data_IF_115325485987
#
_entry.id   IF_115325485987
#
_cell.length_a   1.000
_cell.length_b   1.000
_cell.length_c   1.000
_cell.angle_alpha   90.00
_cell.angle_beta   90.00
_cell.angle_gamma   90.00
#
_symmetry.space_group_name_H-M   'P 1'
#
loop_
_entity.id
_entity.type
_entity.pdbx_description
1 polymer ?
#
# COMPACT_ATOMS: atom_id res chain seq x y z
N UNK A 1 -9.87 26.20 -0.95
CA UNK A 1 -9.97 25.78 -2.74
C UNK A 1 -8.62 25.10 -2.68
N UNK A 2 -7.51 25.13 -2.27
CA UNK A 2 -6.07 24.48 -2.12
C UNK A 2 -6.69 22.54 -1.47
N UNK A 3 -7.23 22.76 -0.59
CA UNK A 3 -7.55 21.63 -0.11
C UNK A 3 -8.58 20.49 -1.00
N UNK A 4 -9.53 20.80 -1.59
CA UNK A 4 -10.24 20.53 -2.45
C UNK A 4 -10.04 19.99 -4.20
N UNK A 5 -8.36 20.63 -4.32
CA UNK A 5 -8.35 20.92 -5.49
C UNK A 5 -7.89 19.31 -6.20
N UNK A 6 -8.01 17.88 -5.52
CA UNK A 6 -7.70 16.84 -6.21
C UNK A 6 -8.53 15.69 -6.54
N UNK A 7 -8.46 14.42 -6.05
CA UNK A 7 -9.18 13.71 -6.36
C UNK A 7 -10.42 13.67 -5.02
N UNK A 8 -10.79 14.75 -4.83
CA UNK A 8 -11.79 14.56 -3.37
C UNK A 8 -12.54 13.19 -2.98
N UNK A 9 -12.83 12.58 -1.91
CA UNK A 9 -14.13 11.60 -2.11
C UNK A 9 -15.19 11.82 -1.23
N UNK A 10 -16.24 11.93 -1.91
CA UNK A 10 -17.50 11.41 -1.22
C UNK A 10 -17.76 10.86 -0.28
N UNK A 11 -17.95 10.82 0.78
CA UNK A 11 -18.82 9.40 2.05
C UNK A 11 -19.83 9.95 2.39
N UNK A 12 -21.10 8.66 2.35
CA UNK A 12 -22.06 8.31 2.58
C UNK A 12 -22.25 7.58 4.12
N UNK A 13 -22.38 8.21 5.38
CA UNK A 13 -22.58 7.26 6.52
C UNK A 13 -23.41 7.39 7.68
N UNK A 14 -23.63 6.26 8.47
CA UNK A 14 -24.82 6.91 8.70
C UNK A 14 -24.00 7.45 10.56
N UNK A 15 -24.71 8.23 11.20
CA UNK A 15 -24.35 8.78 12.57
C UNK A 15 -24.43 7.91 13.33
N UNK A 16 -24.03 8.11 14.81
CA UNK A 16 -24.03 6.98 15.89
C UNK A 16 -25.23 6.72 16.54
N UNK A 17 -26.20 7.46 16.40
CA UNK A 17 -27.94 6.90 16.55
C UNK A 17 -28.44 5.78 15.44
N UNK A 18 -27.68 5.17 13.96
CA UNK A 18 -28.41 4.83 13.06
C UNK A 18 -29.28 5.43 12.30
N UNK A 19 -30.27 6.29 12.50
CA UNK A 19 -31.11 7.03 11.90
C UNK A 19 -30.85 8.03 10.90
N UNK A 20 -29.85 8.55 10.99
CA UNK A 20 -29.67 9.93 9.85
C UNK A 20 -28.39 9.42 8.81
N UNK A 21 -28.31 9.36 7.70
CA UNK A 21 -27.29 9.35 6.86
C UNK A 21 -26.17 11.35 6.97
N UNK A 22 -25.25 10.49 6.99
CA UNK A 22 -24.29 12.28 7.00
C UNK A 22 -23.16 11.92 5.62
N UNK A 23 -23.34 13.26 4.88
CA UNK A 23 -22.42 13.70 3.61
C UNK A 23 -21.25 14.33 4.16
N UNK A 24 -20.24 13.61 3.88
CA UNK A 24 -18.66 13.66 4.14
C UNK A 24 -18.29 14.13 3.09
N UNK A 25 -17.16 14.79 2.72
CA UNK A 25 -16.17 15.05 1.31
C UNK A 25 -14.42 15.59 2.12
N UNK A 26 -14.18 14.48 1.83
CA UNK A 26 -12.60 14.17 2.17
C UNK A 26 -11.62 14.63 1.24
N UNK A 27 -10.96 15.98 1.42
CA UNK A 27 -9.80 16.43 1.09
C UNK A 27 -8.46 16.21 1.43
N UNK A 28 -7.67 16.74 1.16
CA UNK A 28 -5.93 16.26 1.21
C UNK A 28 -5.74 16.36 2.79
N UNK A 29 -6.31 17.38 3.77
CA UNK A 29 -5.36 17.86 4.63
C UNK A 29 -7.29 17.58 5.94
N UNK A 30 -8.06 18.04 4.97
CA UNK A 30 -9.50 18.51 5.90
C UNK A 30 -10.72 17.38 5.22
N UNK A 31 -11.73 16.87 6.10
CA UNK A 31 -12.60 16.43 5.75
C UNK A 31 -14.20 17.33 6.49
N UNK A 32 -14.34 17.21 5.74
CA UNK A 32 -16.00 18.37 5.59
C UNK A 32 -17.17 17.60 5.49
N UNK A 33 -18.04 18.04 6.71
CA UNK A 33 -19.35 17.60 7.04
C UNK A 33 -20.58 18.35 6.01
N UNK A 34 -21.36 18.22 5.42
CA UNK A 34 -22.33 18.48 4.66
C UNK A 34 -23.56 18.40 5.06
N UNK A 35 -24.18 19.59 4.93
CA UNK A 35 -25.59 19.57 5.44
C UNK A 35 -26.68 20.01 4.09
N UNK A 36 -28.19 20.11 4.11
CA UNK A 36 -28.90 20.94 3.50
C UNK A 36 -28.74 22.22 3.42
N UNK A 37 -28.99 22.73 2.59
CA UNK A 37 -29.03 24.58 2.35
C UNK A 37 -29.90 24.92 2.50
N UNK A 38 -30.08 26.01 3.71
CA UNK A 38 -31.43 26.73 3.93
C UNK A 38 -31.61 27.69 3.33
N UNK A 39 -32.82 27.78 2.48
CA UNK A 39 -32.91 28.93 1.30
C UNK A 39 -33.82 30.22 1.86
N UNK A 40 -34.09 30.54 3.12
CA UNK A 40 -35.05 30.97 3.34
C UNK A 40 -35.03 31.18 5.53
N UNK A 41 -35.12 32.62 5.68
CA UNK A 41 -34.92 33.08 7.34
C UNK A 41 -36.10 32.67 8.23
N UNK A 42 -37.03 32.98 7.21
CA UNK A 42 -38.84 33.17 8.01
C UNK A 42 -39.58 31.44 7.98
N UNK A 43 -39.09 30.97 6.37
CA UNK A 43 -40.03 29.36 6.27
C UNK A 43 -38.24 28.61 5.54
N UNK A 44 -38.10 27.70 6.83
CA UNK A 44 -36.80 26.92 6.10
C UNK A 44 -37.33 26.21 5.08
N UNK A 45 -36.72 26.32 3.94
CA UNK A 45 -36.67 25.32 3.37
C UNK A 45 -35.52 24.84 2.84
N UNK A 46 -35.26 23.89 2.80
CA UNK A 46 -33.98 23.19 2.51
C UNK A 46 -33.67 22.27 1.55
N UNK A 47 -32.49 22.39 0.67
CA UNK A 47 -31.94 21.70 -0.62
C UNK A 47 -30.72 21.32 -0.35
N UNK A 48 -30.32 20.33 -1.59
CA UNK A 48 -29.00 20.15 -1.94
C UNK A 48 -28.64 20.84 -3.42
N UNK A 49 -28.89 21.47 -3.61
CA UNK A 49 -28.76 22.38 -4.80
C UNK A 49 -27.15 23.13 -3.87
N UNK A 50 -27.22 23.11 -3.47
CA UNK A 50 -26.19 23.90 -2.43
C UNK A 50 -26.04 23.07 -1.11
N UNK A 51 -24.85 22.61 -1.12
CA UNK A 51 -24.36 21.65 0.14
C UNK A 51 -24.01 23.32 1.29
N UNK A 52 -24.45 22.83 2.38
CA UNK A 52 -23.83 23.91 3.88
C UNK A 52 -22.43 22.92 4.11
N UNK A 53 -21.45 23.58 4.08
CA UNK A 53 -20.11 22.87 5.18
C UNK A 53 -20.57 23.21 6.83
N UNK A 54 -20.81 22.25 7.62
CA UNK A 54 -21.30 22.57 9.00
C UNK A 54 -20.00 22.97 9.83
N UNK A 55 -19.30 21.55 9.08
CA UNK A 55 -18.16 20.97 9.88
C UNK A 55 -17.29 21.11 9.05
N UNK A 56 -15.70 21.27 9.97
CA UNK A 56 -14.55 20.59 9.38
C UNK A 56 -13.96 19.28 10.71
N UNK A 57 -13.30 18.49 9.96
CA UNK A 57 -12.16 17.36 10.73
C UNK A 57 -10.68 17.62 10.44
N UNK A 58 -9.68 17.43 11.25
CA UNK A 58 -8.27 17.04 10.51
C UNK A 58 -8.62 15.49 10.88
N UNK A 59 -9.13 14.82 11.38
CA UNK A 59 -9.14 13.22 10.92
C UNK A 59 -10.52 12.71 11.30
N UNK A 60 -10.62 11.41 10.34
CA UNK A 60 -11.77 11.02 10.21
C UNK A 60 -12.17 10.60 11.99
N UNK A 61 -13.71 11.42 11.74
CA UNK A 61 -14.46 11.14 13.31
C UNK A 61 -14.94 9.75 13.83
N UNK A 62 -14.32 9.71 15.03
CA UNK A 62 -14.43 7.89 15.10
C UNK A 62 -15.79 7.22 15.24
N UNK A 63 -16.53 8.06 14.83
CA UNK A 63 -18.23 7.14 14.38
C UNK A 63 -18.45 6.70 13.08
N UNK A 64 -17.11 7.15 12.50
CA UNK A 64 -17.45 6.50 10.84
C UNK A 64 -16.93 5.21 11.22
N UNK A 65 -17.32 4.43 12.01
CA UNK A 65 -16.95 3.10 11.85
C UNK A 65 -18.02 2.07 12.00
N UNK A 66 -18.40 1.90 10.20
CA UNK A 66 -19.17 1.24 10.09
C UNK A 66 -18.97 1.51 8.22
N UNK A 67 -20.05 0.70 7.50
CA UNK A 67 -20.19 0.25 6.02
C UNK A 67 -20.38 2.02 5.73
N UNK A 68 -19.34 2.32 5.06
CA UNK A 68 -19.79 3.98 4.12
C UNK A 68 -19.31 3.52 2.75
N UNK A 69 -20.16 4.34 2.01
CA UNK A 69 -20.57 4.61 0.78
C UNK A 69 -19.47 5.40 0.15
N UNK A 70 -18.53 5.15 -0.48
CA UNK A 70 -17.44 6.28 -1.05
C UNK A 70 -17.48 6.60 -2.51
N UNK A 71 -17.59 7.55 -3.10
CA UNK A 71 -17.48 8.05 -4.44
C UNK A 71 -16.47 9.18 -4.71
N UNK A 72 -15.45 9.06 -5.40
CA UNK A 72 -14.56 10.27 -6.31
C UNK A 72 -15.40 11.03 -7.01
N UNK A 73 -15.02 12.40 -6.50
CA UNK A 73 -15.68 13.46 -7.11
C UNK A 73 -14.76 14.30 -8.17
N UNK A 74 -14.96 14.59 -9.15
CA UNK A 74 -14.11 15.52 -9.93
C UNK A 74 -14.01 17.02 -9.36
N UNK A 75 -12.82 17.23 -8.76
CA UNK A 75 -12.74 18.69 -8.25
C UNK A 75 -12.74 19.61 -9.47
N UNK A 76 -12.94 20.15 -10.40
CA UNK A 76 -13.54 20.69 -11.34
C UNK A 76 -14.74 20.77 -11.40
N UNK A 77 -15.76 20.10 -10.65
CA UNK A 77 -17.19 20.27 -10.02
C UNK A 77 -17.67 21.05 -9.00
N UNK A 78 -16.54 20.72 -8.04
CA UNK A 78 -16.60 21.49 -6.78
C UNK A 78 -16.46 23.06 -6.68
N UNK A 79 -17.40 23.50 -6.58
CA UNK A 79 -17.13 25.36 -6.36
C UNK A 79 -17.39 26.02 -5.01
N UNK A 80 -16.81 26.53 -4.20
CA UNK A 80 -17.06 26.86 -2.92
C UNK A 80 -17.81 28.39 -3.02
N UNK A 81 -18.65 28.81 -2.24
CA UNK A 81 -19.42 30.12 -2.65
C UNK A 81 -19.38 30.62 -0.90
N UNK A 82 -19.60 31.58 -0.49
CA UNK A 82 -19.91 31.91 0.72
C UNK A 82 -21.45 32.01 0.88
N UNK A 83 -22.08 32.33 1.77
CA UNK A 83 -23.34 31.98 2.36
C UNK A 83 -24.35 33.25 1.17
N UNK A 84 -23.66 34.20 1.16
CA UNK A 84 -24.46 35.05 0.31
C UNK A 84 -24.17 35.22 -0.90
N UNK A 85 -23.25 34.79 -1.77
CA UNK A 85 -23.05 34.54 -3.02
C UNK A 85 -24.17 33.25 -3.16
N UNK A 86 -24.11 31.97 -2.68
CA UNK A 86 -24.91 31.04 -2.82
C UNK A 86 -26.59 31.28 -2.76
N UNK A 87 -27.13 32.39 -2.28
CA UNK A 87 -28.12 32.65 -1.76
C UNK A 87 -28.49 33.83 -3.12
N UNK A 88 -27.50 34.82 -3.35
CA UNK A 88 -27.79 35.36 -4.82
C UNK A 88 -27.90 34.49 -5.87
N UNK A 89 -26.86 33.80 -6.35
CA UNK A 89 -27.24 32.34 -7.26
C UNK A 89 -28.36 31.68 -7.72
N UNK A 90 -28.87 31.41 -5.88
CA UNK A 90 -30.16 30.61 -6.67
C UNK A 90 -31.41 31.43 -6.50
N UNK A 91 -31.43 32.76 -6.33
CA UNK A 91 -32.12 33.70 -6.81
C UNK A 91 -32.73 34.35 -8.55
N UNK A 92 -30.81 34.89 -8.85
CA UNK A 92 -31.03 34.44 -10.18
C UNK A 92 -31.17 33.60 -11.41
N UNK A 93 -30.51 32.99 -10.93
CA UNK A 93 -30.31 31.55 -12.11
C UNK A 93 -30.47 30.25 -11.40
N UNK A 94 -31.94 30.07 -11.20
CA UNK A 94 -32.63 28.51 -10.59
C UNK A 94 -32.59 27.73 -11.64
N UNK A 95 -32.61 28.04 -12.87
CA UNK A 95 -32.52 26.67 -13.95
C UNK A 95 -31.40 26.67 -14.26
N UNK A 96 -30.55 26.86 -14.17
CA UNK A 96 -28.89 26.57 -14.47
C UNK A 96 -28.25 25.56 -12.93
N UNK A 97 -28.98 25.81 -12.18
CA UNK A 97 -29.14 24.65 -10.79
C UNK A 97 -29.06 22.92 -11.46
N UNK A 98 -30.34 22.98 -12.50
CA UNK A 98 -31.02 21.93 -12.57
C UNK A 98 -29.52 20.84 -12.85
N UNK A 99 -29.47 19.50 -12.77
CA UNK A 99 -28.23 18.74 -12.74
C UNK A 99 -27.39 18.73 -12.54
N UNK A 100 -27.14 19.79 -11.28
CA UNK A 100 -26.08 20.30 -10.38
C UNK A 100 -26.47 20.29 -9.10
N UNK A 101 -26.89 19.15 -9.12
CA UNK A 101 -27.53 19.18 -7.00
C UNK A 101 -26.82 17.63 -6.50
N UNK A 102 -26.63 18.40 -5.35
CA UNK A 102 -25.58 17.00 -4.58
C UNK A 102 -26.81 16.08 -4.05
N UNK A 103 -27.72 15.65 -4.34
CA UNK A 103 -28.66 14.71 -4.47
C UNK A 103 -28.63 13.55 -5.03
N UNK A 104 -27.64 14.09 -6.70
CA UNK A 104 -27.37 13.32 -7.80
C UNK A 104 -26.22 12.47 -7.26
N UNK A 105 -25.18 13.16 -6.39
CA UNK A 105 -24.01 12.34 -5.36
C UNK A 105 -24.51 11.38 -4.82
N UNK A 106 -25.29 12.32 -3.73
CA UNK A 106 -26.30 11.01 -2.37
C UNK A 106 -26.84 9.96 -3.15
N UNK A 107 -27.49 10.15 -4.28
CA UNK A 107 -28.40 8.92 -5.47
C UNK A 107 -27.44 7.81 -6.06
N UNK A 108 -26.14 8.46 -6.22
CA UNK A 108 -25.02 7.86 -6.92
C UNK A 108 -24.30 6.41 -5.61
N UNK A 109 -23.84 7.73 -4.50
CA UNK A 109 -23.65 7.08 -3.38
C UNK A 109 -24.75 5.49 -3.59
N UNK A 110 -25.68 6.20 -2.92
CA UNK A 110 -26.61 5.15 -2.35
C UNK A 110 -27.33 4.46 -3.68
N UNK A 111 -27.14 4.27 -4.78
CA UNK A 111 -27.03 3.23 -5.92
C UNK A 111 -26.59 1.81 -5.11
N UNK A 112 -27.00 0.94 -4.92
CA UNK A 112 -26.49 -0.15 -4.71
C UNK A 112 -25.76 -0.77 -5.92
N UNK A 113 -24.09 -0.09 -5.89
CA UNK A 113 -23.31 -0.71 -6.90
C UNK A 113 -22.28 -1.90 -6.07
N UNK A 114 -22.23 -1.81 -4.66
CA UNK A 114 -21.45 -2.75 -3.92
C UNK A 114 -22.50 -3.79 -2.76
N UNK A 115 -23.12 -4.63 -4.23
CA UNK A 115 -23.72 -5.72 -3.56
C UNK A 115 -22.58 -7.20 -3.60
N UNK A 116 -21.92 -6.64 -2.51
CA UNK A 116 -21.13 -8.00 -1.73
C UNK A 116 -22.39 -8.90 -1.52
N UNK A 117 -22.47 -10.07 -1.95
CA UNK A 117 -23.09 -11.24 -1.49
C UNK A 117 -22.36 -11.49 -0.27
N UNK A 118 -23.62 -11.87 1.12
CA UNK A 118 -23.38 -12.32 2.57
C UNK A 118 -21.82 -13.12 2.26
N UNK A 119 -21.63 -13.91 1.70
CA UNK A 119 -20.01 -14.85 1.29
C UNK A 119 -19.08 -14.08 1.03
N UNK A 120 -19.22 -12.76 0.46
CA UNK A 120 -18.32 -11.80 -0.32
C UNK A 120 -17.49 -11.02 0.85
N UNK A 121 -18.53 -10.19 2.11
CA UNK A 121 -18.59 -9.66 2.37
C UNK A 121 -17.76 -10.73 3.80
N UNK A 122 -18.30 -11.44 3.98
CA UNK A 122 -17.95 -12.55 5.31
C UNK A 122 -16.09 -12.78 4.78
N UNK A 123 -16.18 -12.45 3.65
CA UNK A 123 -14.16 -13.27 2.84
C UNK A 123 -13.72 -11.64 3.22
N UNK A 124 -13.82 -11.02 3.13
CA UNK A 124 -13.27 -9.71 3.26
C UNK A 124 -13.07 -9.30 4.39
N UNK A 125 -14.06 -9.31 5.34
CA UNK A 125 -14.23 -9.64 7.02
C UNK A 125 -12.79 -10.50 7.18
N UNK A 126 -13.35 -11.73 7.04
CA UNK A 126 -12.12 -12.76 7.13
C UNK A 126 -10.35 -12.04 6.99
N UNK A 127 -10.59 -11.84 5.93
CA UNK A 127 -9.18 -10.93 5.35
C UNK A 127 -8.79 -9.58 6.51
N UNK A 128 -9.91 -8.80 6.31
CA UNK A 128 -8.93 -7.37 7.16
C UNK A 128 -8.96 -8.27 8.77
N UNK A 129 -9.86 -9.12 9.08
CA UNK A 129 -9.53 -9.52 10.82
C UNK A 129 -7.74 -10.01 10.82
N UNK A 130 -7.42 -10.93 10.17
CA UNK A 130 -6.39 -11.25 9.38
C UNK A 130 -5.18 -10.35 9.55
N UNK A 131 -5.66 -9.01 9.02
CA UNK A 131 -4.66 -8.39 8.40
C UNK A 131 -4.54 -7.75 9.79
N UNK A 132 -5.33 -7.50 10.67
CA UNK A 132 -5.72 -6.62 11.81
C UNK A 132 -5.00 -7.52 12.72
N UNK A 133 -5.08 -8.55 12.73
CA UNK A 133 -4.31 -9.43 14.02
C UNK A 133 -2.49 -9.10 13.57
N UNK A 134 -2.06 -9.42 11.95
CA UNK A 134 -0.93 -9.35 11.78
C UNK A 134 -0.56 -7.68 12.13
N UNK A 135 -1.28 -6.54 12.10
CA UNK A 135 -0.81 -5.65 12.62
C UNK A 135 -0.33 -5.14 13.97
N UNK A 136 -1.67 -5.81 14.80
CA UNK A 136 -1.33 -5.66 16.59
C UNK A 136 -0.47 -6.68 17.06
N UNK A 137 -0.22 -7.49 16.49
CA UNK A 137 1.41 -8.48 16.77
C UNK A 137 2.69 -7.44 16.64
N UNK A 138 2.45 -6.59 15.15
CA UNK A 138 3.50 -5.73 14.85
C UNK A 138 3.57 -4.52 16.08
N UNK A 139 2.34 -4.15 16.27
CA UNK A 139 2.12 -2.73 16.96
C UNK A 139 2.55 -3.34 18.64
N UNK A 140 2.62 -4.39 19.21
CA UNK A 140 2.93 -4.90 20.34
C UNK A 140 4.48 -5.17 20.47
N UNK A 141 5.30 -4.82 19.09
CA UNK A 141 6.64 -4.80 19.48
C UNK A 141 7.08 -3.38 19.23
N UNK A 142 6.17 -2.55 19.51
CA UNK A 142 6.33 -1.30 19.56
C UNK A 142 6.42 -0.59 21.52
N UNK A 143 7.86 -0.82 22.54
CA UNK A 143 7.50 -0.28 23.46
C UNK A 143 7.64 1.30 24.33
N UNK A 144 6.99 1.41 24.67
CA UNK A 144 6.73 2.45 25.62
C UNK A 144 8.16 2.54 26.78
N UNK A 145 8.93 4.06 26.58
CA UNK A 145 9.94 4.47 27.02
C UNK A 145 9.98 5.65 27.46
N UNK A 146 10.60 5.98 28.67
CA UNK A 146 11.19 7.27 29.20
C UNK A 146 13.14 7.62 29.17
N UNK A 147 13.13 8.44 28.31
CA UNK A 147 14.44 8.80 28.34
C UNK A 147 14.94 9.17 29.62
N UNK A 148 16.28 8.73 30.28
CA UNK A 148 16.54 9.04 31.74
C UNK A 148 17.74 10.08 31.32
N UNK A 149 18.70 9.84 30.55
CA UNK A 149 19.49 10.33 30.48
C UNK A 149 19.98 10.51 29.06
N UNK A 150 20.83 11.40 28.37
CA UNK A 150 21.37 11.33 26.67
C UNK A 150 22.48 12.31 26.91
N UNK A 151 23.96 11.55 26.47
CA UNK A 151 24.95 12.88 26.55
C UNK A 151 25.83 12.08 25.88
N UNK A 152 26.67 13.06 25.08
CA UNK A 152 27.48 12.82 24.04
C UNK A 152 29.00 12.00 24.42
N UNK A 153 28.82 10.99 24.11
CA UNK A 153 30.46 10.16 24.50
C UNK A 153 31.64 10.51 23.65
N UNK A 154 32.63 11.08 23.81
CA UNK A 154 33.75 11.32 22.61
C UNK A 154 33.35 10.46 20.94
N UNK A 155 34.10 11.48 20.46
CA UNK A 155 33.58 11.17 18.51
C UNK A 155 32.11 10.94 18.30
N UNK A 156 31.08 11.85 18.85
CA UNK A 156 30.00 12.15 17.92
C UNK A 156 29.06 11.11 18.23
N UNK A 157 29.39 10.19 19.01
CA UNK A 157 28.31 9.27 19.75
C UNK A 157 27.35 9.30 20.87
N UNK A 158 26.42 9.20 20.79
CA UNK A 158 24.94 10.08 22.10
C UNK A 158 25.16 8.12 22.65
N UNK A 159 25.34 8.27 24.28
CA UNK A 159 24.77 7.28 24.87
C UNK A 159 23.81 7.89 25.40
N UNK A 160 22.60 6.45 25.53
CA UNK A 160 20.85 6.61 25.78
C UNK A 160 20.24 5.81 26.89
N UNK A 161 20.29 6.66 27.58
CA UNK A 161 19.79 5.44 29.07
C UNK A 161 17.89 5.37 29.15
N UNK A 162 17.16 4.49 28.94
CA UNK A 162 15.85 4.35 29.01
C UNK A 162 15.25 3.56 30.04
N UNK A 163 14.33 3.67 30.52
CA UNK A 163 13.46 2.66 31.07
C UNK A 163 12.16 2.65 30.73
N UNK A 164 11.49 1.42 30.95
CA UNK A 164 10.20 1.26 30.54
C UNK A 164 9.31 2.13 31.08
N UNK A 165 7.71 2.75 30.56
CA UNK A 165 7.22 3.35 31.01
C UNK A 165 5.68 2.77 30.84
N UNK A 166 4.68 3.16 31.96
CA UNK A 166 3.48 2.46 31.73
C UNK A 166 2.76 3.18 30.54
N UNK A 167 2.07 2.65 29.74
CA UNK A 167 1.37 3.52 28.52
C UNK A 167 -0.24 2.59 28.06
N UNK A 168 -1.50 3.16 28.41
CA UNK A 168 -2.66 2.41 28.80
C UNK A 168 -3.10 1.74 27.36
N UNK A 169 -2.49 2.31 26.00
CA UNK A 169 -2.86 1.68 24.90
C UNK A 169 -2.10 0.46 24.89
N UNK A 170 -0.87 0.38 25.18
CA UNK A 170 -0.02 -1.00 24.96
C UNK A 170 -0.24 -1.85 26.12
N UNK A 171 -0.48 -1.74 26.75
CA UNK A 171 -0.90 -2.42 28.58
C UNK A 171 -2.93 -3.16 28.01
N UNK A 172 -3.74 -2.05 27.00
CA UNK A 172 -4.54 -2.79 26.62
C UNK A 172 -4.40 -3.45 25.34
N UNK A 173 -3.91 -3.29 24.72
CA UNK A 173 -3.00 -4.12 23.21
C UNK A 173 -2.60 -5.13 23.89
N UNK A 174 -1.93 -5.57 24.86
CA UNK A 174 -1.48 -6.61 25.18
C UNK A 174 -2.18 -7.45 25.83
N UNK A 175 -3.06 -6.97 26.33
CA UNK A 175 -3.78 -7.68 27.21
C UNK A 175 -4.88 -8.69 25.88
N UNK A 176 -5.66 -7.62 25.36
CA UNK A 176 -6.55 -7.90 24.11
C UNK A 176 -5.52 -8.97 23.31
N UNK A 177 -4.57 -9.31 23.04
CA UNK A 177 -3.64 -10.13 22.48
C UNK A 177 -3.29 -11.44 23.32
N UNK A 178 -3.50 -11.45 24.42
CA UNK A 178 -2.93 -12.32 25.95
C UNK A 178 -1.93 -12.56 26.06
N UNK A 179 -0.72 -11.72 25.60
CA UNK A 179 0.86 -11.06 25.68
C UNK A 179 1.12 -10.57 27.63
N UNK A 180 2.30 -10.96 27.83
CA UNK A 180 2.75 -9.89 28.91
C UNK A 180 2.49 -8.53 28.90
N UNK A 181 2.50 -8.05 29.73
CA UNK A 181 3.18 -6.58 30.09
C UNK A 181 4.14 -5.95 28.83
N UNK A 182 4.17 -4.61 28.49
CA UNK A 182 5.14 -4.11 27.63
C UNK A 182 6.17 -4.28 27.99
N UNK A 183 6.31 -3.58 29.44
CA UNK A 183 7.95 -3.56 30.26
C UNK A 183 8.48 -5.24 30.34
N UNK A 184 7.52 -6.16 30.82
CA UNK A 184 8.30 -7.62 30.43
C UNK A 184 8.59 -8.60 29.55
N UNK A 185 7.94 -7.82 28.17
CA UNK A 185 8.43 -8.22 26.96
C UNK A 185 9.53 -7.40 26.49
N UNK A 186 10.15 -6.05 26.95
CA UNK A 186 10.72 -5.60 26.50
C UNK A 186 12.51 -5.89 27.38
N UNK A 187 12.09 -6.12 28.42
CA UNK A 187 13.04 -7.09 29.25
C UNK A 187 13.41 -8.92 28.67
N UNK A 188 12.46 -9.42 28.70
CA UNK A 188 12.91 -11.10 27.90
C UNK A 188 13.13 -10.35 26.54
N UNK A 189 13.13 -9.50 25.27
CA UNK A 189 13.70 -9.27 24.35
C UNK A 189 15.15 -8.74 24.04
N UNK A 190 15.75 -7.74 25.18
CA UNK A 190 16.60 -7.28 25.51
C UNK A 190 17.85 -8.36 26.35
N UNK A 191 17.19 -9.17 27.26
CA UNK A 191 18.28 -10.36 28.19
C UNK A 191 18.27 -11.49 27.92
N UNK A 192 17.96 -11.96 26.22
CA UNK A 192 18.05 -12.99 25.21
C UNK A 192 19.96 -13.32 25.27
N UNK A 193 20.19 -14.48 26.24
CA UNK A 193 21.78 -14.27 25.91
C UNK A 193 22.05 -15.35 24.80
N UNK A 194 21.59 -15.44 23.43
CA UNK A 194 21.74 -16.04 22.77
C UNK A 194 22.70 -15.07 22.01
N UNK A 195 23.67 -15.47 20.93
CA UNK A 195 24.53 -14.67 20.29
C UNK A 195 24.51 -14.09 19.20
N UNK A 196 23.43 -13.74 18.86
CA UNK A 196 22.49 -12.73 18.21
C UNK A 196 22.42 -11.39 18.38
N UNK A 197 22.28 -10.99 19.78
CA UNK A 197 21.71 -8.98 20.48
C UNK A 197 22.33 -8.35 19.68
N UNK A 198 24.36 -8.78 19.14
CA UNK A 198 25.03 -8.26 18.75
C UNK A 198 24.60 -7.50 17.13
N UNK A 199 23.46 -7.84 16.76
CA UNK A 199 23.18 -7.54 15.36
C UNK A 199 21.81 -6.43 15.53
N UNK A 200 21.25 -6.80 16.39
CA UNK A 200 19.75 -6.02 16.43
C UNK A 200 19.74 -4.58 16.91
N UNK A 201 20.09 -3.80 15.74
CA UNK A 201 19.78 -2.39 15.79
C UNK A 201 18.01 -1.94 15.70
N UNK A 202 17.52 -1.07 17.26
CA UNK A 202 16.61 -0.31 17.33
C UNK A 202 16.36 1.08 16.85
N UNK A 203 14.97 0.96 16.72
CA UNK A 203 14.58 2.77 16.20
C UNK A 203 13.78 3.28 17.76
N UNK A 204 14.09 4.15 17.16
CA UNK A 204 13.35 5.78 18.49
C UNK A 204 12.76 6.09 17.49
N UNK A 205 11.17 5.93 18.30
CA UNK A 205 10.09 5.99 17.58
C UNK A 205 8.95 7.43 18.54
N UNK A 206 8.02 8.30 17.74
CA UNK A 206 7.45 8.95 18.38
C UNK A 206 6.03 8.61 19.27
N UNK A 207 5.56 7.63 18.33
CA UNK A 207 3.78 6.96 18.95
C UNK A 207 3.66 5.56 18.63
N UNK A 208 3.37 4.84 19.27
CA UNK A 208 2.82 3.47 18.93
C UNK A 208 1.68 3.26 17.72
N UNK A 209 1.53 4.40 16.95
CA UNK A 209 0.69 4.43 16.04
C UNK A 209 2.01 4.01 14.63
N UNK A 210 1.56 3.34 13.45
CA UNK A 210 2.25 2.93 12.27
C UNK A 210 2.56 4.12 11.22
N UNK A 211 2.82 5.09 11.93
CA UNK A 211 3.25 6.74 11.10
C UNK A 211 4.51 6.94 10.43
N UNK A 212 4.98 7.29 9.48
CA UNK A 212 6.40 8.20 9.27
C UNK A 212 6.79 9.11 9.88
N UNK A 213 8.07 8.74 10.46
CA UNK A 213 8.69 10.19 11.07
C UNK A 213 9.72 11.20 10.55
N UNK A 214 8.73 12.38 10.66
CA UNK A 214 9.30 13.44 10.15
C UNK A 214 10.67 14.04 10.36
N UNK A 215 11.07 13.68 11.34
CA UNK A 215 12.46 14.25 12.32
C UNK A 215 13.76 13.16 11.69
N UNK A 216 13.24 11.93 11.20
CA UNK A 216 14.22 10.86 10.31
C UNK A 216 14.63 10.46 11.45
N UNK A 217 15.26 9.02 11.05
CA UNK A 217 15.07 7.50 11.93
C UNK A 217 16.47 7.73 12.89
N UNK A 218 15.99 7.44 14.35
CA UNK A 218 17.11 7.12 15.44
C UNK A 218 17.28 5.73 15.43
N UNK A 219 18.59 5.49 15.10
CA UNK A 219 18.87 3.94 15.38
C UNK A 219 19.45 4.24 16.67
N UNK A 220 19.26 3.26 17.07
CA UNK A 220 19.54 3.18 18.28
C UNK A 220 20.76 1.34 18.57
N UNK A 221 21.58 1.33 19.02
CA UNK A 221 22.56 0.05 19.57
C UNK A 221 22.57 -0.60 21.09
N UNK A 222 21.68 -1.35 21.18
CA UNK A 222 21.59 -1.58 22.46
C UNK A 222 23.20 -2.12 23.41
N UNK A 223 23.81 -1.92 24.40
CA UNK A 223 25.04 -1.85 25.14
C UNK A 223 24.55 -2.44 26.28
N UNK A 224 23.67 -2.40 27.21
CA UNK A 224 23.72 -2.95 28.39
C UNK A 224 22.59 -2.98 28.99
N UNK A 225 21.91 -3.72 30.00
CA UNK A 225 21.21 -3.61 31.33
C UNK A 225 21.47 -3.07 32.66
N UNK A 226 20.86 -2.63 33.50
CA UNK A 226 21.18 -2.01 35.00
C UNK A 226 20.15 -2.08 35.50
N UNK A 227 19.71 -2.96 37.20
CA UNK A 227 18.78 -2.32 37.68
C UNK A 227 19.11 -1.18 38.82
N UNK A 228 18.61 -0.18 39.11
CA UNK A 228 18.79 0.59 40.00
C UNK A 228 18.41 0.02 41.61
N UNK A 229 18.61 1.00 42.34
CA UNK A 229 18.30 0.66 43.65
C UNK A 229 17.27 0.01 44.75
N UNK A 230 16.05 0.78 43.64
CA UNK A 230 14.56 0.47 43.63
C UNK A 230 14.19 -0.98 42.33
N UNK A 231 15.25 -1.62 41.81
CA UNK A 231 14.74 -2.49 41.36
C UNK A 231 14.29 -2.29 40.36
N UNK A 232 13.91 -1.36 39.28
CA UNK A 232 13.61 -0.41 38.09
C UNK A 232 15.09 -1.26 37.11
N UNK A 233 14.73 -1.56 35.71
CA UNK A 233 15.37 -2.24 35.05
C UNK A 233 15.58 -0.40 34.18
N UNK A 234 16.79 -0.18 33.57
CA UNK A 234 17.97 0.71 33.24
C UNK A 234 18.32 -0.10 31.73
N UNK A 235 18.09 0.79 30.63
CA UNK A 235 18.50 -0.16 29.44
C UNK A 235 19.42 1.12 28.83
N UNK A 236 20.72 0.76 28.57
CA UNK A 236 21.53 1.78 27.56
C UNK A 236 21.55 1.20 26.12
N UNK A 237 21.58 2.35 25.50
CA UNK A 237 21.61 2.11 23.91
C UNK A 237 22.96 3.44 23.69
N UNK A 238 23.07 3.08 22.17
CA UNK A 238 24.35 4.10 21.89
C UNK A 238 23.76 4.82 20.54
N UNK A 239 23.65 5.37 19.96
CA UNK A 239 23.24 6.43 18.71
C UNK A 239 24.51 7.37 18.32
N UNK A 240 24.55 7.59 16.84
CA UNK A 240 25.15 8.35 15.95
C UNK A 240 24.54 9.66 15.65
N UNK A 241 22.66 10.00 16.46
CA UNK A 241 22.16 10.92 16.31
C UNK A 241 22.39 11.94 17.41
N UNK A 242 21.70 12.59 17.87
CA UNK A 242 21.34 13.22 19.20
C UNK A 242 19.52 12.81 19.27
N UNK A 243 18.79 13.00 20.61
CA UNK A 243 17.44 12.60 20.34
C UNK A 243 16.66 13.44 20.27
N UNK A 244 15.83 13.84 19.43
CA UNK A 244 14.83 14.33 19.27
C UNK A 244 13.65 14.63 20.27
N UNK A 245 13.24 15.55 20.11
CA UNK A 245 12.22 16.03 21.51
C UNK A 245 10.83 15.24 20.71
N UNK A 246 10.26 13.99 21.69
CA UNK A 246 9.18 13.67 21.47
C UNK A 246 7.89 13.53 22.72
N UNK A 247 6.97 14.02 22.73
CA UNK A 247 5.94 14.27 24.15
C UNK A 247 5.94 12.62 24.70
N UNK A 248 5.90 11.37 23.71
CA UNK A 248 6.15 10.11 24.13
C UNK A 248 7.27 9.37 23.40
N UNK A 249 8.22 8.29 24.35
CA UNK A 249 8.95 7.80 23.63
C UNK A 249 9.05 6.07 23.47
N UNK A 250 9.03 5.55 22.34
CA UNK A 250 8.74 4.20 21.82
C UNK A 250 9.84 3.61 21.18
N UNK A 251 10.92 2.38 21.87
CA UNK A 251 11.64 1.37 21.05
C UNK A 251 11.15 0.54 19.80
N UNK A 252 11.69 0.31 19.12
CA UNK A 252 10.51 -0.99 18.49
C UNK A 252 11.98 -1.58 17.46
N UNK A 253 12.19 -2.88 17.09
CA UNK A 253 12.95 -3.70 16.44
C UNK A 253 13.34 -2.95 15.26
N UNK A 254 14.51 -2.08 14.45
CA UNK A 254 14.25 -1.62 13.27
C UNK A 254 14.23 -2.59 11.91
N UNK A 255 13.91 -3.66 11.98
CA UNK A 255 12.99 -4.58 10.70
C UNK A 255 11.98 -4.19 11.14
N UNK A 256 11.57 -3.99 12.47
CA UNK A 256 10.06 -3.52 11.86
C UNK A 256 9.65 -2.49 11.13
N UNK A 257 10.31 -1.76 10.68
CA UNK A 257 9.78 -0.62 9.76
C UNK A 257 9.64 -1.36 8.02
N UNK A 258 10.36 -2.42 7.53
CA UNK A 258 10.21 -3.47 6.63
C UNK A 258 8.78 -3.96 6.76
N UNK A 259 8.68 -4.55 7.70
CA UNK A 259 7.32 -5.23 7.86
C UNK A 259 6.33 -3.94 8.13
N UNK A 260 6.15 -3.01 8.59
CA UNK A 260 5.49 -2.12 8.39
C UNK A 260 5.12 -1.87 6.82
N UNK A 261 6.08 -1.55 6.14
CA UNK A 261 6.35 -1.49 4.52
C UNK A 261 5.04 -2.15 3.88
N UNK A 262 5.05 -3.54 4.27
CA UNK A 262 4.42 -4.78 3.90
C UNK A 262 2.93 -4.35 4.61
N UNK A 263 2.88 -4.40 5.57
CA UNK A 263 1.64 -4.20 6.16
C UNK A 263 0.64 -3.85 5.50
N UNK A 264 1.36 -1.62 5.11
CA UNK A 264 1.04 -1.08 4.45
C UNK A 264 0.55 -1.30 2.84
N UNK A 265 1.39 -2.30 2.98
CA UNK A 265 0.85 -2.27 0.72
C UNK A 265 -0.03 -3.46 1.20
N UNK A 266 -0.11 -4.59 1.37
CA UNK A 266 -1.35 -5.04 2.30
C UNK A 266 -2.74 -4.53 2.67
N UNK A 267 -2.70 -3.84 3.38
CA UNK A 267 -4.10 -2.80 3.71
C UNK A 267 -4.30 -2.37 2.09
N UNK A 268 -3.16 -1.73 1.49
CA UNK A 268 -4.12 -1.09 0.31
C UNK A 268 -4.52 -1.91 -0.61
N UNK A 269 -3.65 -3.41 -1.23
CA UNK A 269 -4.16 -4.44 -1.52
C UNK A 269 -5.42 -4.76 -1.28
N UNK A 270 -6.14 -4.81 0.16
CA UNK A 270 -7.22 -5.26 0.63
C UNK A 270 -8.45 -4.16 0.12
N UNK A 271 -7.81 -2.97 0.05
CA UNK A 271 -8.55 -1.84 -0.23
C UNK A 271 -9.05 -1.94 -1.65
N UNK A 272 -8.17 -2.04 -2.69
CA UNK A 272 -8.19 -2.49 -3.99
C UNK A 272 -9.07 -3.44 -3.89
N UNK A 273 -8.61 -4.70 -3.37
CA UNK A 273 -9.71 -5.74 -3.67
C UNK A 273 -11.08 -5.54 -3.54
N UNK A 274 -11.48 -4.57 -2.46
CA UNK A 274 -13.06 -3.83 -2.46
C UNK A 274 -13.80 -3.67 -3.21
N UNK A 275 -13.06 -2.62 -4.97
CA UNK A 275 -13.80 -2.47 -5.61
C UNK A 275 -13.49 -3.04 -6.62
N UNK A 276 -13.04 -4.84 -6.47
CA UNK A 276 -13.39 -5.90 -7.76
C UNK A 276 -13.89 -7.21 -7.34
N UNK A 277 -15.24 -6.67 -7.53
CA UNK A 277 -16.24 -8.04 -7.33
C UNK A 277 -16.11 -9.38 -8.16
N UNK A 278 -15.29 -9.23 -9.37
CA UNK A 278 -15.53 -10.69 -9.82
C UNK A 278 -14.01 -10.93 -9.84
N UNK A 279 -12.84 -10.66 -8.99
CA UNK A 279 -12.20 -11.08 -8.29
C UNK A 279 -11.97 -11.61 -7.00
N UNK A 280 -13.17 -11.23 -6.15
CA UNK A 280 -13.23 -11.62 -4.69
C UNK A 280 -14.16 -12.87 -5.33
N UNK A 281 -14.97 -13.20 -6.21
CA UNK A 281 -16.15 -13.96 -6.49
C UNK A 281 -14.96 -15.08 -6.87
N UNK A 282 -14.22 -14.42 -7.89
CA UNK A 282 -13.10 -15.81 -8.09
C UNK A 282 -12.08 -16.81 -6.92
N UNK A 283 -11.70 -15.31 -5.68
CA UNK A 283 -11.03 -16.14 -4.53
C UNK A 283 -11.80 -16.57 -3.59
N UNK A 284 -13.36 -16.35 -3.36
CA UNK A 284 -13.75 -16.50 -2.60
C UNK A 284 -14.29 -18.46 -2.82
N UNK A 285 -14.88 -18.40 -4.29
CA UNK A 285 -15.20 -19.79 -4.91
C UNK A 285 -14.76 -20.45 -6.34
N UNK A 286 -13.49 -20.33 -6.36
CA UNK A 286 -12.71 -20.91 -7.35
C UNK A 286 -13.00 -21.97 -8.36
N UNK A 287 -13.76 -22.84 -7.63
CA UNK A 287 -14.73 -23.53 -8.41
C UNK A 287 -15.93 -23.20 -9.20
N UNK A 288 -16.35 -22.71 -8.55
CA UNK A 288 -17.71 -21.95 -9.37
C UNK A 288 -17.26 -20.86 -10.36
N UNK A 289 -16.54 -20.25 -9.98
CA UNK A 289 -15.78 -19.05 -11.26
C UNK A 289 -15.35 -19.90 -12.21
N UNK A 290 -14.49 -20.86 -12.22
CA UNK A 290 -13.82 -21.17 -12.99
C UNK A 290 -14.43 -21.89 -14.60
N UNK A 291 -14.23 -21.08 -15.15
CA UNK A 291 -14.37 -21.86 -16.83
C UNK A 291 -13.70 -22.20 -17.56
N UNK A 292 -14.08 -22.88 -18.77
CA UNK A 292 -13.36 -23.33 -19.82
C UNK A 292 -13.28 -22.80 -21.19
N UNK A 293 -12.09 -22.45 -21.28
CA UNK A 293 -11.58 -21.44 -23.11
C UNK A 293 -11.34 -22.48 -24.05
N UNK A 294 -11.10 -22.06 -25.05
CA UNK A 294 -10.84 -22.88 -26.25
C UNK A 294 -9.47 -22.79 -26.87
N UNK A 295 -8.88 -22.77 -25.92
CA UNK A 295 -7.31 -22.56 -26.11
C UNK A 295 -6.79 -23.91 -26.01
N UNK A 296 -5.85 -23.49 -26.92
CA UNK A 296 -4.96 -25.01 -27.34
C UNK A 296 -3.80 -24.54 -26.66
N UNK A 297 -2.77 -25.98 -26.37
CA UNK A 297 -1.28 -25.53 -26.10
C UNK A 297 -0.29 -25.99 -27.64
N UNK A 298 0.50 -25.31 -27.81
CA UNK A 298 2.04 -25.31 -28.78
C UNK A 298 2.17 -26.89 -28.23
N UNK A 299 2.63 -27.45 -29.21
CA UNK A 299 3.06 -28.46 -29.25
C UNK A 299 4.88 -28.92 -29.03
N UNK A 300 4.81 -27.93 -28.91
CA UNK A 300 6.56 -27.59 -29.35
C UNK A 300 7.41 -28.60 -28.73
N UNK A 301 9.40 -28.28 -28.47
CA UNK A 301 9.83 -29.39 -27.55
C UNK A 301 9.64 -29.07 -26.43
N UNK A 302 9.43 -27.49 -25.72
CA UNK A 302 9.23 -27.18 -24.81
C UNK A 302 8.77 -28.06 -23.76
N UNK A 303 7.51 -28.24 -24.62
CA UNK A 303 6.29 -29.23 -23.83
C UNK A 303 6.51 -30.55 -24.00
N UNK A 304 6.84 -31.12 -25.25
CA UNK A 304 7.53 -32.88 -25.34
C UNK A 304 8.42 -33.00 -24.14
N UNK A 305 9.46 -31.81 -23.71
CA UNK A 305 10.30 -32.11 -22.57
C UNK A 305 10.07 -32.31 -21.20
N UNK A 306 8.42 -31.93 -20.76
CA UNK A 306 7.33 -32.29 -19.69
C UNK A 306 6.96 -33.34 -19.54
N UNK A 307 7.21 -33.90 -18.16
CA UNK A 307 6.23 -35.30 -18.46
C UNK A 307 5.15 -35.39 -18.43
N UNK A 308 4.55 -36.96 -18.28
CA UNK A 308 2.79 -36.64 -18.72
C UNK A 308 1.71 -35.29 -17.98
N UNK A 309 2.30 -35.54 -15.97
CA UNK A 309 1.80 -34.83 -15.25
C UNK A 309 1.82 -33.37 -15.18
N UNK A 310 3.02 -32.50 -15.85
CA UNK A 310 3.00 -31.36 -16.30
C UNK A 310 2.51 -31.16 -17.56
N UNK A 311 2.65 -32.13 -18.65
CA UNK A 311 1.63 -31.80 -20.28
C UNK A 311 0.00 -31.08 -19.60
N UNK A 312 -0.27 -32.12 -18.67
CA UNK A 312 -1.34 -32.55 -18.52
C UNK A 312 -1.46 -30.88 -17.38
N UNK A 313 -0.84 -30.55 -16.45
CA UNK A 313 -1.14 -29.26 -16.09
C UNK A 313 -1.02 -28.03 -16.89
N UNK A 314 0.02 -27.64 -17.69
CA UNK A 314 0.05 -26.80 -18.35
C UNK A 314 -1.12 -26.92 -19.46
N UNK A 315 -1.82 -28.18 -20.37
CA UNK A 315 -2.98 -27.96 -20.63
C UNK A 315 -4.12 -27.44 -20.09
N UNK A 316 -4.32 -27.47 -18.86
CA UNK A 316 -5.43 -27.19 -17.97
C UNK A 316 -5.29 -25.97 -17.42
N UNK A 317 -3.92 -24.91 -17.52
CA UNK A 317 -3.63 -24.02 -17.39
C UNK A 317 -4.16 -23.04 -18.05
N UNK A 318 -3.68 -23.03 -19.44
CA UNK A 318 -4.40 -22.67 -20.64
C UNK A 318 -5.54 -22.71 -20.94
N UNK A 319 -6.34 -23.39 -20.60
CA UNK A 319 -7.83 -23.65 -20.75
C UNK A 319 -8.72 -23.03 -19.76
N UNK A 320 -8.48 -22.86 -18.37
CA UNK A 320 -8.86 -22.67 -17.10
C UNK A 320 -8.93 -21.31 -16.63
N UNK A 321 -9.83 -20.21 -16.78
CA UNK A 321 -9.93 -19.16 -16.05
C UNK A 321 -10.84 -18.94 -15.09
N UNK A 322 -10.67 -17.57 -13.97
CA UNK A 322 -10.00 -16.78 -14.17
C UNK A 322 -8.28 -17.16 -13.44
N UNK A 323 -8.67 -18.73 -12.39
CA UNK A 323 -7.21 -19.12 -11.69
C UNK A 323 -7.66 -20.39 -11.34
N UNK A 324 -6.09 -20.63 -11.44
CA UNK A 324 -5.81 -22.09 -12.15
C UNK A 324 -4.83 -22.45 -10.74
N UNK A 325 -4.67 -23.79 -9.77
CA UNK A 325 -3.59 -23.68 -8.46
C UNK A 325 -3.13 -25.15 -9.03
N UNK A 326 -1.60 -24.89 -9.36
CA UNK A 326 -0.98 -26.30 -9.54
C UNK A 326 -0.23 -26.59 -8.24
N UNK A 327 -0.54 -27.84 -7.49
CA UNK A 327 0.17 -28.38 -6.22
C UNK A 327 0.93 -29.30 -6.97
N UNK A 328 2.86 -29.08 -6.62
CA UNK A 328 3.46 -30.18 -6.58
C UNK A 328 4.65 -30.45 -5.63
N UNK A 329 4.74 -31.75 -4.69
CA UNK A 329 5.91 -31.54 -3.91
C UNK A 329 7.16 -31.02 -4.35
N UNK A 330 7.90 -30.86 -3.26
CA UNK A 330 9.15 -30.31 -3.67
C UNK A 330 10.44 -30.87 -4.32
N UNK A 331 10.96 -29.98 -5.28
CA UNK A 331 11.50 -30.74 -6.08
C UNK A 331 11.49 -31.31 -7.59
N UNK A 332 10.06 -31.32 -7.74
CA UNK A 332 9.33 -32.02 -8.87
C UNK A 332 9.67 -31.23 -10.21
N UNK A 333 10.07 -30.18 -10.41
CA UNK A 333 10.48 -29.40 -11.48
C UNK A 333 8.93 -28.53 -11.88
N UNK A 334 8.24 -27.64 -10.65
CA UNK A 334 7.67 -26.49 -10.80
C UNK A 334 7.94 -25.65 -11.58
N UNK A 335 9.21 -25.02 -12.10
CA UNK A 335 9.66 -23.79 -12.24
C UNK A 335 9.83 -24.61 -13.91
N UNK A 336 10.11 -25.74 -14.75
CA UNK A 336 9.86 -25.83 -15.67
C UNK A 336 8.72 -25.52 -16.30
N UNK A 337 8.05 -25.90 -15.57
CA UNK A 337 6.30 -25.57 -15.79
C UNK A 337 6.26 -24.60 -16.12
N UNK A 338 6.92 -23.51 -15.29
CA UNK A 338 6.24 -21.92 -15.39
C UNK A 338 7.45 -21.33 -16.10
N UNK A 339 8.07 -21.78 -17.09
CA UNK A 339 9.15 -21.60 -18.31
C UNK A 339 8.15 -22.16 -18.99
N UNK A 340 8.18 -23.21 -19.21
CA UNK A 340 7.36 -23.51 -20.50
C UNK A 340 5.79 -22.19 -21.00
N UNK A 341 5.11 -22.20 -19.85
CA UNK A 341 3.87 -21.64 -19.77
C UNK A 341 4.16 -20.07 -20.13
N UNK A 342 5.50 -19.79 -19.50
CA UNK A 342 5.64 -18.03 -20.01
C UNK A 342 5.88 -18.10 -21.65
N UNK A 343 6.74 -19.35 -21.85
CA UNK A 343 6.77 -19.17 -23.63
C UNK A 343 5.60 -19.38 -24.44
N UNK A 344 4.67 -20.46 -23.83
CA UNK A 344 3.57 -19.97 -24.10
C UNK A 344 2.38 -19.25 -24.69
N UNK A 345 2.30 -18.51 -23.54
CA UNK A 345 1.83 -16.88 -23.56
C UNK A 345 2.48 -15.94 -24.37
N UNK A 346 3.97 -16.18 -24.69
CA UNK A 346 4.51 -15.27 -25.61
C UNK A 346 4.46 -15.25 -27.18
N UNK A 347 4.16 -17.19 -27.31
CA UNK A 347 4.03 -17.59 -28.89
C UNK A 347 2.79 -17.79 -29.57
N UNK A 348 1.18 -17.22 -28.13
CA UNK A 348 -0.07 -16.82 -28.73
C UNK A 348 -0.36 -15.81 -28.53
N UNK A 349 0.74 -14.85 -27.90
CA UNK A 349 0.13 -13.89 -27.86
C UNK A 349 1.59 -12.63 -27.21
N UNK A 350 2.50 -11.86 -28.13
CA UNK A 350 3.75 -11.36 -28.14
C UNK A 350 3.63 -10.42 -27.21
N UNK A 351 2.21 -9.43 -27.65
CA UNK A 351 2.64 -8.49 -26.90
C UNK A 351 1.94 -8.21 -25.42
N UNK A 352 1.72 -9.17 -25.09
CA UNK A 352 1.17 -10.22 -23.77
C UNK A 352 1.99 -9.41 -22.48
N UNK A 353 1.62 -9.06 -21.37
CA UNK A 353 2.52 -8.60 -20.04
C UNK A 353 2.19 -9.62 -19.29
N UNK A 354 3.25 -10.14 -18.73
CA UNK A 354 2.94 -11.13 -17.64
C UNK A 354 3.73 -10.87 -16.36
N UNK A 355 3.24 -10.89 -15.23
CA UNK A 355 3.83 -10.69 -13.76
C UNK A 355 4.04 -11.83 -13.06
N UNK A 356 5.72 -12.06 -12.81
CA UNK A 356 5.97 -12.99 -11.89
C UNK A 356 6.32 -12.91 -10.42
N UNK A 357 5.45 -13.57 -9.82
CA UNK A 357 5.79 -13.27 -8.29
C UNK A 357 5.95 -14.56 -7.58
N UNK A 358 7.16 -14.62 -6.59
CA UNK A 358 7.18 -15.09 -5.06
C UNK A 358 7.17 -14.64 -3.94
N UNK A 359 7.37 -15.61 -3.25
CA UNK A 359 7.26 -14.67 -1.46
C UNK A 359 8.52 -14.37 -1.20
N UNK A 360 9.94 -14.99 -1.48
CA UNK A 360 11.39 -14.78 -1.37
C UNK A 360 11.98 -14.21 -2.30
N UNK A 361 12.90 -13.43 -2.54
CA UNK A 361 13.61 -12.76 -3.30
C UNK A 361 15.10 -13.93 -4.21
N UNK A 362 15.09 -14.67 -3.24
CA UNK A 362 15.77 -15.99 -3.94
C UNK A 362 15.10 -16.33 -4.94
N UNK A 363 13.58 -16.58 -4.48
CA UNK A 363 12.89 -17.31 -4.97
C UNK A 363 12.42 -16.82 -6.81
N UNK A 364 12.59 -15.62 -6.61
CA UNK A 364 12.32 -14.72 -7.62
C UNK A 364 13.67 -14.39 -8.78
N UNK A 365 15.10 -14.82 -8.33
CA UNK A 365 16.02 -14.64 -8.48
C UNK A 365 16.52 -15.76 -9.33
N UNK A 366 15.69 -17.02 -8.71
CA UNK A 366 15.42 -18.43 -9.51
C UNK A 366 14.87 -18.29 -10.21
N UNK A 367 13.68 -17.83 -10.92
CA UNK A 367 12.68 -17.47 -11.95
C UNK A 367 13.31 -16.72 -12.81
N UNK A 368 14.02 -15.64 -12.35
CA UNK A 368 14.50 -14.52 -13.79
C UNK A 368 15.25 -15.41 -14.41
N UNK A 369 16.31 -16.22 -13.61
CA UNK A 369 17.52 -16.89 -14.67
C UNK A 369 16.96 -18.32 -15.45
N UNK A 370 15.81 -18.43 -14.72
CA UNK A 370 15.26 -19.55 -15.20
C UNK A 370 14.51 -19.36 -16.98
N UNK A 371 13.70 -18.33 -16.85
CA UNK A 371 13.47 -17.34 -17.91
C UNK A 371 14.22 -16.86 -18.81
N UNK A 372 15.66 -16.34 -18.51
CA UNK A 372 16.57 -16.01 -19.24
C UNK A 372 16.89 -17.07 -20.29
N UNK A 373 17.56 -18.07 -19.07
CA UNK A 373 17.98 -19.23 -20.18
C UNK A 373 16.86 -20.23 -21.31
N UNK A 374 15.70 -19.99 -20.70
CA UNK A 374 14.95 -20.40 -21.57
C UNK A 374 14.77 -19.68 -23.08
N UNK A 375 14.96 -20.25 -24.63
CA UNK A 375 14.87 -19.47 -25.59
C UNK A 375 14.35 -18.60 -25.82
N UNK A 376 13.86 -17.74 -24.51
CA UNK A 376 13.20 -16.00 -25.18
C UNK A 376 14.00 -15.38 -25.38
N UNK A 377 15.71 -15.53 -25.42
CA UNK A 377 17.03 -15.18 -25.76
C UNK A 377 17.73 -14.91 -27.30
N UNK A 378 17.26 -16.39 -27.70
CA UNK A 378 17.57 -16.80 -29.22
C UNK A 378 17.22 -15.87 -29.52
N UNK A 379 17.96 -14.98 -30.40
CA UNK A 379 18.24 -14.33 -31.45
C UNK A 379 16.55 -13.69 -32.64
N UNK A 380 15.49 -13.99 -31.93
CA UNK A 380 14.22 -13.48 -32.52
C UNK A 380 13.25 -13.16 -31.70
N UNK A 381 13.11 -13.12 -29.96
CA UNK A 381 11.54 -12.49 -29.34
C UNK A 381 12.36 -11.03 -29.02
N UNK A 382 12.25 -10.40 -28.81
CA UNK A 382 12.13 -8.68 -28.65
C UNK A 382 11.35 -8.73 -27.14
N UNK A 383 11.77 -10.07 -26.58
CA UNK A 383 10.96 -9.62 -24.94
C UNK A 383 11.73 -8.85 -24.23
N UNK A 384 10.60 -7.69 -23.59
CA UNK A 384 11.82 -7.40 -22.42
C UNK A 384 11.10 -7.84 -21.49
N UNK A 385 12.19 -8.33 -20.43
CA UNK A 385 12.17 -9.12 -19.31
C UNK A 385 12.59 -7.82 -18.13
N UNK A 386 11.63 -7.83 -17.01
CA UNK A 386 12.26 -6.70 -16.05
C UNK A 386 12.14 -7.42 -14.27
N UNK A 387 13.58 -7.06 -14.04
CA UNK A 387 13.47 -7.41 -12.39
C UNK A 387 12.90 -6.23 -11.61
N UNK A 388 11.62 -6.37 -11.05
CA UNK A 388 11.16 -4.74 -9.99
C UNK A 388 12.23 -5.66 -8.90
N UNK A 389 13.34 -4.71 -8.42
CA UNK A 389 14.29 -4.93 -7.34
C UNK A 389 13.69 -3.67 -6.61
N UNK A 390 13.66 -3.61 -5.65
CA UNK A 390 13.96 -1.98 -4.94
C UNK A 390 15.25 -1.61 -4.57
N UNK A 391 15.70 -0.61 -5.33
CA UNK A 391 16.77 0.22 -5.06
C UNK A 391 16.50 0.86 -3.45
N UNK A 392 17.41 0.18 -2.70
CA UNK A 392 17.43 0.50 -1.68
C UNK A 392 18.35 1.99 -1.27
N UNK A 393 17.54 3.22 -0.52
CA UNK A 393 17.62 4.49 -0.47
C UNK A 393 19.06 4.75 -0.42
N UNK A 394 20.08 3.65 0.27
CA UNK A 394 21.57 4.22 0.40
C UNK A 394 22.18 3.97 -0.96
N UNK A 395 21.83 3.29 -1.84
CA UNK A 395 22.81 3.15 -3.19
C UNK A 395 21.98 3.96 -4.21
N UNK A 396 21.43 4.97 -4.14
CA UNK A 396 20.87 5.96 -5.14
C UNK A 396 21.42 6.21 -6.27
N UNK A 397 22.83 5.53 -6.22
CA UNK A 397 23.66 5.16 -7.61
C UNK A 397 23.57 3.86 -8.58
N UNK A 398 22.76 2.68 -8.15
CA UNK A 398 22.87 2.20 -8.95
C UNK A 398 21.30 2.08 -9.51
N UNK A 399 21.59 1.96 -10.54
CA UNK A 399 20.45 1.74 -11.60
C UNK A 399 19.77 0.81 -11.69
N UNK A 400 18.23 0.90 -11.40
CA UNK A 400 17.23 -0.35 -11.51
C UNK A 400 17.54 -1.21 -12.73
N UNK A 401 16.82 -2.22 -12.58
CA UNK A 401 17.11 -2.83 -13.89
C UNK A 401 16.05 -2.11 -15.00
N UNK A 402 15.09 -1.72 -14.82
CA UNK A 402 14.09 -1.45 -15.70
C UNK A 402 14.73 0.13 -16.25
N UNK A 403 15.56 1.05 -15.59
CA UNK A 403 16.35 2.21 -16.13
C UNK A 403 17.50 1.25 -17.00
N UNK A 404 18.09 0.56 -16.49
CA UNK A 404 19.23 0.11 -17.53
C UNK A 404 19.10 -0.75 -19.06
N UNK A 405 17.53 -1.35 -18.64
CA UNK A 405 17.23 -1.69 -20.10
C UNK A 405 16.86 -0.66 -20.53
N UNK A 406 15.73 1.00 -20.20
CA UNK A 406 15.34 1.40 -21.09
C UNK A 406 16.44 2.27 -21.74
N UNK A 407 17.44 2.28 -20.81
CA UNK A 407 18.91 3.04 -21.36
C UNK A 407 19.44 2.28 -22.40
N UNK A 408 19.31 1.28 -22.70
CA UNK A 408 19.48 0.37 -23.62
C UNK A 408 18.71 0.32 -24.93
N UNK A 409 17.91 0.77 -24.76
CA UNK A 409 16.58 0.84 -25.72
C UNK A 409 16.49 2.55 -26.33
N UNK A 410 16.97 3.46 -25.71
CA UNK A 410 16.82 4.66 -25.77
C UNK A 410 18.27 4.78 -26.75
N UNK A 411 19.59 4.21 -26.62
CA UNK A 411 20.64 4.36 -27.16
C UNK A 411 20.59 3.50 -28.81
N UNK A 412 19.62 2.50 -28.72
CA UNK A 412 19.32 2.07 -30.14
C UNK A 412 18.42 3.08 -30.54
N UNK A 413 17.68 3.60 -30.01
CA UNK A 413 16.69 4.80 -30.46
C UNK A 413 17.59 5.94 -30.83
N UNK A 414 18.52 6.40 -30.32
CA UNK A 414 18.99 7.28 -30.69
C UNK A 414 19.76 7.07 -32.16
N UNK A 415 20.57 5.91 -31.87
CA UNK A 415 21.68 5.49 -33.46
C UNK A 415 20.45 4.92 -34.45
N UNK A 416 19.26 4.89 -34.29
CA UNK A 416 18.19 4.46 -35.30
C UNK A 416 18.25 5.67 -36.40
N UNK A 417 17.77 5.33 -37.98
CA UNK A 417 17.62 6.23 -38.55
C UNK A 417 15.88 6.86 -38.17
N UNK A 418 15.01 6.20 -37.74
CA UNK A 418 13.50 7.30 -37.48
C UNK A 418 14.68 8.42 -36.43
N UNK A 419 15.19 8.24 -35.53
CA UNK A 419 15.74 9.60 -34.33
C UNK A 419 16.56 10.62 -35.89
N UNK A 420 17.64 9.98 -36.79
CA UNK A 420 17.73 11.22 -37.53
C UNK A 420 16.80 11.74 -38.65
N UNK A 421 15.96 10.91 -38.84
CA UNK A 421 14.41 11.53 -39.90
C UNK A 421 13.91 12.54 -39.05
N UNK A 422 13.59 12.05 -37.94
CA UNK A 422 12.68 13.06 -37.08
C UNK A 422 12.62 14.88 -37.34
N UNK A 423 11.94 15.62 -37.47
CA UNK A 423 12.05 16.65 -37.72
C UNK A 423 12.07 17.03 -36.22
N UNK A 424 11.06 16.64 -35.50
CA UNK A 424 11.24 17.31 -33.84
C UNK A 424 12.14 17.39 -33.43
N UNK A 425 12.83 18.50 -33.35
CA UNK A 425 14.25 19.03 -32.31
C UNK A 425 13.72 18.53 -30.87
N UNK A 426 12.26 19.28 -30.38
CA UNK A 426 12.10 18.98 -29.00
C UNK A 426 12.35 17.67 -28.48
N UNK A 427 11.34 16.85 -29.49
CA UNK A 427 12.01 15.12 -29.22
C UNK A 427 12.65 14.92 -28.89
N UNK A 428 13.47 14.96 -29.80
CA UNK A 428 15.57 14.52 -29.75
C UNK A 428 15.87 15.22 -28.97
N UNK A 429 15.80 16.57 -28.18
CA UNK A 429 16.41 17.03 -26.87
C UNK A 429 15.86 16.09 -26.07
N UNK A 430 14.52 15.72 -25.66
CA UNK A 430 14.03 14.99 -24.76
C UNK A 430 14.14 13.86 -24.66
N UNK A 431 14.77 13.16 -25.58
CA UNK A 431 15.13 11.55 -25.54
C UNK A 431 16.38 11.56 -24.99
N UNK A 432 17.73 12.86 -25.45
CA UNK A 432 18.83 12.87 -25.37
C UNK A 432 18.95 13.00 -23.82
N UNK A 433 18.10 13.59 -23.00
CA UNK A 433 17.98 14.44 -21.71
C UNK A 433 17.41 12.77 -20.68
N UNK A 434 16.54 12.66 -21.79
CA UNK A 434 16.29 10.85 -20.75
C UNK A 434 17.89 9.99 -20.80
N UNK A 435 18.33 9.97 -21.78
CA UNK A 435 19.52 8.88 -22.07
C UNK A 435 20.41 9.27 -21.34
N UNK A 436 20.35 10.43 -20.39
CA UNK A 436 22.07 10.88 -19.91
C UNK A 436 21.24 11.06 -18.17
N UNK A 437 19.48 10.48 -17.89
CA UNK A 437 19.44 9.82 -16.57
C UNK A 437 18.24 10.85 -16.20
N UNK A 438 18.00 12.07 -16.88
CA UNK A 438 16.82 12.94 -16.29
C UNK A 438 15.72 12.20 -16.45
N UNK A 439 14.61 12.46 -15.57
CA UNK A 439 13.88 11.96 -15.09
C UNK A 439 12.70 12.54 -16.22
N UNK A 440 11.84 12.16 -16.68
CA UNK A 440 10.53 12.19 -18.16
C UNK A 440 9.63 13.38 -16.59
N UNK A 441 9.38 14.40 -16.89
CA UNK A 441 8.72 15.08 -16.66
C UNK A 441 6.89 14.67 -17.19
N UNK A 442 6.90 13.71 -15.92
CA UNK A 442 5.05 13.38 -16.41
C UNK A 442 4.71 12.52 -14.79
#
# INVERSE_FOLDING_TARGET
>A
MQDLSDSPVAILSQNHSGNEEQLLIQGKELIYRLDRFQLGHDEPVFTWDFAFCQKAYISLPGWLNGSSKTLELNSSNIEVHSVAEARQLYRSTPNDLQGRSWEEVINRLDEDDSTFTPAQLAFMEGLAACHLTEVSYARAEIYPVDILESSLIDSGEWRITVTSCKNEDSEALSKSLVLDAPAVRLEKVLSRNDGDIETLNWSLVSSSLLAKEDNGEVILTYQDCSADEDGQLTYVFTSTQAIPYYKQYFIAPNSLQASFRQLSRRARALDTLGTHVELIESISNPQKSAYKTQDSVIEDSSFKMLDGSKQDALQNILKIMPLFLVQGPPGVGKTHLVTTLVKQIFEKEPDSRVLLSAQSHATVQHLYHEIEKTELSSSKSDTLIIRCSKQDNDDDSALSDADAKAKDFLEKLISSKLFENSTSHRLKTRILEMSQGHRSNR
#
